data_IF_736251053750
#
_entry.id   IF_736251053750
#
_cell.length_a   1.000
_cell.length_b   1.000
_cell.length_c   1.000
_cell.angle_alpha   90.00
_cell.angle_beta   90.00
_cell.angle_gamma   90.00
#
_symmetry.space_group_name_H-M   'P 1'
#
loop_
_entity.id
_entity.type
_entity.pdbx_description
1 polymer ?
#
# COMPACT_ATOMS: atom_id res chain seq x y z
N UNK A 1 -25.73 -14.23 -2.81
CA UNK A 1 -26.91 -13.25 -2.17
C UNK A 1 -26.60 -11.74 -3.60
N UNK A 2 -27.11 -11.38 -4.24
CA UNK A 2 -26.76 -9.85 -5.25
C UNK A 2 -26.06 -8.94 -5.35
N UNK A 3 -25.07 -9.12 -4.42
CA UNK A 3 -24.15 -7.58 -3.90
C UNK A 3 -23.54 -7.66 -4.89
N UNK A 4 -23.20 -6.11 -6.01
CA UNK A 4 -22.42 -5.44 -6.95
C UNK A 4 -21.01 -5.35 -6.45
N UNK A 5 -20.39 -6.59 -6.86
CA UNK A 5 -18.99 -6.32 -6.18
C UNK A 5 -18.37 -4.98 -6.68
N UNK A 6 -18.58 -4.27 -7.52
CA UNK A 6 -18.06 -2.97 -7.75
C UNK A 6 -18.23 -1.89 -6.49
N UNK A 7 -19.25 -2.48 -5.96
CA UNK A 7 -19.71 -1.36 -4.34
C UNK A 7 -19.45 -2.12 -3.17
N UNK A 8 -18.75 -3.21 -2.90
CA UNK A 8 -17.53 -3.72 -2.08
C UNK A 8 -16.56 -2.88 -1.71
N UNK A 9 -16.55 -2.30 -0.68
CA UNK A 9 -15.12 -1.97 0.03
C UNK A 9 -14.86 -2.01 1.16
N UNK A 10 -13.20 -1.77 1.06
CA UNK A 10 -12.73 -3.22 2.22
C UNK A 10 -11.44 -3.22 2.03
N UNK A 11 -10.98 -3.88 2.80
CA UNK A 11 -9.47 -4.33 3.34
C UNK A 11 -8.57 -5.66 3.82
N UNK A 12 -8.16 -6.19 3.55
CA UNK A 12 -7.39 -7.00 4.41
C UNK A 12 -6.01 -6.32 4.88
N UNK A 13 -5.38 -6.99 5.80
CA UNK A 13 -3.62 -6.47 6.37
C UNK A 13 -3.10 -7.66 6.21
N UNK A 14 -3.12 -8.22 4.94
CA UNK A 14 -1.46 -9.29 4.72
C UNK A 14 -0.36 -8.50 4.23
N UNK A 15 0.73 -8.47 4.96
CA UNK A 15 1.64 -7.87 5.27
C UNK A 15 2.55 -9.07 5.60
N UNK A 16 3.12 -10.23 4.87
CA UNK A 16 4.68 -10.82 5.26
C UNK A 16 5.32 -10.24 5.28
N UNK A 17 5.85 -9.25 4.61
CA UNK A 17 7.13 -8.57 4.80
C UNK A 17 7.56 -7.73 6.35
N UNK A 18 6.42 -7.29 6.99
CA UNK A 18 5.71 -7.58 8.64
C UNK A 18 5.82 -8.76 9.14
N UNK A 19 5.56 -9.47 9.00
CA UNK A 19 5.84 -10.81 9.65
C UNK A 19 6.95 -11.22 9.78
N UNK A 20 8.08 -10.99 8.69
CA UNK A 20 9.46 -11.41 8.45
C UNK A 20 10.25 -10.15 9.38
N UNK A 21 10.13 -9.39 9.27
CA UNK A 21 10.94 -8.28 10.13
C UNK A 21 10.53 -8.62 11.87
N UNK A 22 9.35 -9.16 12.13
CA UNK A 22 8.80 -8.92 13.23
C UNK A 22 9.05 -10.88 13.87
N UNK A 23 9.50 -11.59 13.18
CA UNK A 23 9.26 -12.67 13.70
C UNK A 23 10.18 -14.18 12.76
N UNK A 24 11.13 -13.05 11.89
CA UNK A 24 11.72 -14.27 11.35
C UNK A 24 11.59 -15.11 10.17
N UNK A 25 10.15 -14.79 9.89
CA UNK A 25 9.64 -15.68 9.00
C UNK A 25 9.90 -15.63 7.54
N UNK A 26 10.19 -17.20 7.25
CA UNK A 26 10.25 -17.03 5.20
C UNK A 26 9.21 -16.67 4.38
N UNK A 27 9.59 -15.57 3.62
CA UNK A 27 8.53 -15.41 2.30
C UNK A 27 8.45 -16.15 1.31
N UNK A 28 9.02 -17.16 1.04
CA UNK A 28 9.11 -18.18 -0.11
C UNK A 28 7.53 -18.72 -0.04
N UNK A 29 7.12 -19.78 0.74
CA UNK A 29 5.87 -19.73 0.50
C UNK A 29 4.75 -18.83 0.76
N UNK A 30 4.72 -17.87 0.71
CA UNK A 30 3.67 -17.04 1.08
C UNK A 30 3.39 -15.92 -0.08
N UNK A 31 4.41 -16.18 -0.89
CA UNK A 31 4.48 -14.88 -2.42
C UNK A 31 3.48 -15.98 -3.36
N UNK A 32 3.12 -17.27 -3.18
CA UNK A 32 2.10 -18.19 -3.83
C UNK A 32 0.40 -17.41 -3.50
N UNK A 33 0.55 -17.51 -2.12
CA UNK A 33 -0.60 -17.15 -1.31
C UNK A 33 -1.00 -15.38 -1.69
N UNK A 34 -0.24 -14.73 -1.87
CA UNK A 34 -0.13 -13.33 -2.02
C UNK A 34 -0.78 -13.46 -3.94
N UNK A 35 -0.42 -14.36 -4.43
CA UNK A 35 -0.86 -14.24 -5.93
C UNK A 35 -2.63 -14.49 -5.64
N UNK A 36 -2.40 -15.65 -5.17
CA UNK A 36 -3.87 -16.03 -5.16
C UNK A 36 -4.88 -15.24 -4.43
N UNK A 37 -4.14 -14.42 -3.46
CA UNK A 37 -5.34 -13.61 -2.69
C UNK A 37 -5.93 -12.22 -3.69
N UNK A 38 -4.87 -12.08 -4.43
CA UNK A 38 -4.92 -10.77 -5.54
C UNK A 38 -5.85 -10.78 -6.45
N UNK A 39 -5.74 -12.48 -6.89
CA UNK A 39 -6.30 -12.77 -8.40
C UNK A 39 -7.74 -12.86 -7.74
N UNK A 40 -8.18 -13.55 -6.77
CA UNK A 40 -9.19 -13.93 -6.21
C UNK A 40 -9.83 -12.60 -5.44
N UNK A 41 -9.67 -11.94 -5.21
CA UNK A 41 -10.29 -10.39 -4.78
C UNK A 41 -10.05 -9.38 -6.59
N UNK A 42 -9.93 -9.66 -7.69
CA UNK A 42 -9.78 -9.18 -8.63
C UNK A 42 -10.95 -8.51 -8.88
N UNK A 43 -12.38 -8.96 -8.89
CA UNK A 43 -13.57 -8.83 -9.20
C UNK A 43 -13.93 -7.34 -8.41
N UNK A 44 -13.49 -7.33 -7.14
CA UNK A 44 -13.54 -6.25 -6.29
C UNK A 44 -12.31 -5.04 -6.50
N UNK A 45 -12.72 -3.52 -7.02
CA UNK A 45 -12.19 -2.92 -8.09
C UNK A 45 -11.71 -2.15 -6.32
N UNK A 46 -12.39 -2.25 -5.07
CA UNK A 46 -12.33 -1.04 -3.94
C UNK A 46 -11.88 -2.22 -2.80
N UNK A 47 -11.55 -3.09 -2.87
CA UNK A 47 -11.47 -4.26 -1.80
C UNK A 47 -9.48 -4.23 -2.22
N UNK A 48 -8.85 -3.92 -1.11
CA UNK A 48 -7.13 -4.30 -1.38
C UNK A 48 -7.15 -5.30 -0.23
N UNK A 49 -6.29 -5.70 -0.65
CA UNK A 49 -5.34 -7.43 0.18
C UNK A 49 -4.18 -7.72 0.43
N UNK A 50 -3.26 -6.46 0.34
CA UNK A 50 -1.64 -6.47 0.43
C UNK A 50 -1.95 -5.11 1.54
N UNK A 51 -1.18 -5.08 2.19
CA UNK A 51 -0.60 -3.80 2.86
C UNK A 51 0.88 -3.75 3.52
N UNK A 52 1.28 -2.29 3.32
CA UNK A 52 2.51 -2.12 3.80
C UNK A 52 2.08 -1.22 5.07
N UNK A 53 2.44 -2.38 6.41
CA UNK A 53 2.59 -1.31 7.34
C UNK A 53 3.43 -0.88 8.36
N UNK A 54 3.98 0.15 7.29
CA UNK A 54 5.34 1.11 7.55
C UNK A 54 4.80 1.77 9.36
N UNK A 55 3.74 1.58 9.85
CA UNK A 55 3.23 2.32 11.25
C UNK A 55 4.40 1.55 12.33
N UNK A 56 4.64 0.20 11.74
CA UNK A 56 5.63 -0.51 12.89
C UNK A 56 7.23 0.33 13.16
N UNK A 57 7.42 0.80 11.88
CA UNK A 57 8.96 0.85 11.68
C UNK A 57 8.67 2.48 12.94
N UNK A 58 7.43 3.61 12.29
CA UNK A 58 7.20 4.75 12.79
C UNK A 58 7.60 4.34 14.49
N UNK A 59 6.01 3.56 14.81
CA UNK A 59 6.32 2.83 16.37
C UNK A 59 7.76 2.47 17.04
N UNK A 60 8.48 2.06 16.21
CA UNK A 60 10.24 1.48 16.67
C UNK A 60 11.17 2.80 16.92
N UNK A 61 10.32 3.88 16.47
CA UNK A 61 11.50 5.19 16.18
C UNK A 61 12.14 5.47 15.05
N UNK A 62 11.52 5.27 13.93
CA UNK A 62 11.78 5.22 12.70
C UNK A 62 11.32 6.83 12.25
N UNK A 63 12.19 7.87 11.66
CA UNK A 63 11.80 9.42 11.11
C UNK A 63 10.86 9.00 10.05
N UNK A 64 10.72 10.27 10.18
CA UNK A 64 9.14 10.90 8.98
C UNK A 64 9.68 10.32 7.84
N UNK A 65 10.96 10.68 7.25
CA UNK A 65 11.36 10.46 5.93
C UNK A 65 12.16 8.86 5.59
N UNK A 66 12.47 8.51 7.08
CA UNK A 66 12.95 6.43 7.02
C UNK A 66 11.71 5.82 7.02
N UNK A 67 10.51 6.06 7.32
CA UNK A 67 9.15 5.39 7.53
C UNK A 67 8.99 5.81 5.89
N UNK A 68 8.91 7.15 5.41
CA UNK A 68 8.16 6.85 4.20
C UNK A 68 8.79 6.26 2.82
N UNK A 69 10.77 5.95 3.32
CA UNK A 69 11.20 5.13 2.49
C UNK A 69 11.05 4.11 2.45
N UNK A 70 11.57 3.38 3.91
CA UNK A 70 10.82 2.08 3.62
C UNK A 70 9.42 1.46 3.09
N UNK A 71 8.79 2.46 3.49
CA UNK A 71 7.21 2.53 2.98
C UNK A 71 7.35 2.12 1.44
N UNK A 72 8.09 2.53 0.80
CA UNK A 72 7.95 3.12 -0.71
C UNK A 72 8.72 1.69 -1.51
N UNK A 73 9.80 1.58 -0.57
CA UNK A 73 10.97 0.35 -0.89
C UNK A 73 9.61 -0.92 -0.75
N UNK A 74 8.97 -1.43 0.52
CA UNK A 74 8.40 -2.07 0.79
C UNK A 74 7.23 -2.28 -0.43
N UNK A 75 6.26 -1.43 -0.29
CA UNK A 75 5.23 -1.54 -1.40
C UNK A 75 5.81 -1.73 -3.11
N UNK A 76 7.25 -1.30 -3.39
CA UNK A 76 7.88 -1.74 -4.71
C UNK A 76 8.12 -2.98 -4.23
N UNK A 77 8.81 -3.75 -3.36
CA UNK A 77 8.95 -5.18 -3.36
C UNK A 77 7.89 -6.15 -3.84
N UNK A 78 6.16 -5.51 -3.06
CA UNK A 78 5.50 -6.49 -3.45
C UNK A 78 5.22 -6.27 -4.29
N UNK A 79 5.40 -5.17 -5.25
CA UNK A 79 5.08 -4.73 -6.95
C UNK A 79 5.96 -5.68 -7.37
N UNK A 80 6.71 -6.01 -7.27
CA UNK A 80 7.90 -6.56 -8.24
C UNK A 80 7.67 -7.62 -8.02
N UNK A 81 7.44 -8.51 -6.99
CA UNK A 81 7.13 -9.93 -6.58
C UNK A 81 5.69 -10.25 -7.47
N UNK A 82 4.78 -9.31 -7.09
CA UNK A 82 3.63 -9.75 -8.01
C UNK A 82 3.75 -9.50 -9.46
N UNK A 83 4.66 -8.88 -9.73
CA UNK A 83 4.62 -9.35 -11.53
C UNK A 83 5.05 -9.85 -11.84
N UNK A 84 6.89 -10.26 -11.08
CA UNK A 84 7.03 -11.48 -11.61
C UNK A 84 6.48 -12.73 -11.63
N UNK A 85 5.69 -12.65 -10.58
CA UNK A 85 4.74 -13.77 -10.56
C UNK A 85 3.59 -14.00 -11.50
N UNK A 86 3.62 -13.05 -12.37
CA UNK A 86 2.72 -12.81 -13.96
C UNK A 86 1.10 -12.39 -13.47
N UNK A 87 1.14 -11.15 -12.19
CA UNK A 87 0.03 -10.04 -11.82
C UNK A 87 0.26 -8.68 -12.66
N UNK A 88 -1.01 -8.38 -13.65
CA UNK A 88 -0.82 -7.37 -14.16
C UNK A 88 -0.52 -6.36 -13.23
N UNK A 89 0.92 -5.44 -13.85
CA UNK A 89 1.22 -3.98 -12.65
C UNK A 89 -0.21 -3.33 -12.04
N UNK A 90 -0.83 -3.00 -12.96
CA UNK A 90 -1.76 -2.38 -12.89
C UNK A 90 -3.05 -2.79 -11.69
N UNK A 91 -2.84 -4.10 -11.61
CA UNK A 91 -3.77 -4.92 -11.09
C UNK A 91 -3.52 -5.12 -9.19
N UNK A 92 -1.94 -5.33 -9.49
CA UNK A 92 -1.07 -5.32 -8.39
C UNK A 92 -0.88 -4.21 -7.34
N UNK A 93 -0.54 -3.03 -8.42
CA UNK A 93 -0.74 -2.10 -7.71
C UNK A 93 -1.87 -1.50 -6.89
N UNK A 94 -3.08 -1.80 -7.09
CA UNK A 94 -4.54 -1.47 -7.14
C UNK A 94 -5.16 -2.17 -5.92
N UNK A 95 -4.44 -3.15 -5.71
CA UNK A 95 -4.24 -4.71 -4.31
C UNK A 95 -3.68 -3.76 -3.35
N UNK A 96 -2.62 -2.96 -3.13
CA UNK A 96 -1.84 -2.40 -2.29
C UNK A 96 -2.10 -1.16 -1.59
N UNK A 97 -2.32 -1.33 -0.22
CA UNK A 97 -2.37 0.01 0.60
C UNK A 97 -1.51 0.25 1.55
N UNK A 98 -0.87 1.34 1.90
CA UNK A 98 0.05 1.87 3.17
C UNK A 98 -1.03 2.08 4.42
N UNK A 99 0.06 1.66 5.50
CA UNK A 99 -0.57 2.36 6.57
C UNK A 99 0.55 3.31 7.36
N UNK A 100 0.21 4.55 7.38
CA UNK A 100 1.38 5.68 7.99
C UNK A 100 1.05 5.70 9.18
N UNK A 101 2.10 5.83 10.25
CA UNK A 101 2.29 6.18 11.64
C UNK A 101 2.09 8.09 11.41
N UNK A 102 1.15 8.53 12.19
CA UNK A 102 0.87 9.65 12.06
C UNK A 102 1.94 10.50 13.62
N UNK A 103 3.66 10.84 13.92
CA UNK A 103 4.03 11.60 14.97
C UNK A 103 3.55 13.10 15.18
N UNK A 104 4.28 13.77 16.40
CA UNK A 104 4.17 15.01 16.61
C UNK A 104 4.36 16.01 15.55
N UNK A 105 5.42 15.81 15.08
CA UNK A 105 5.52 17.16 13.70
C UNK A 105 4.49 17.00 12.87
N UNK A 106 3.35 17.91 12.80
CA UNK A 106 2.45 18.25 12.21
C UNK A 106 3.37 18.38 10.57
N UNK A 107 3.54 19.29 10.47
CA UNK A 107 3.95 19.82 8.78
C UNK A 107 4.58 19.12 8.13
N UNK A 108 5.99 18.03 8.37
CA UNK A 108 6.36 17.02 8.57
C UNK A 108 5.66 16.01 8.03
N UNK A 109 4.70 15.69 8.82
CA UNK A 109 3.24 14.28 8.56
C UNK A 109 2.84 14.86 7.16
N UNK A 110 2.53 16.27 7.02
CA UNK A 110 1.67 16.71 6.08
C UNK A 110 2.53 16.74 4.54
N UNK A 111 4.12 16.90 4.94
CA UNK A 111 4.73 16.42 3.69
C UNK A 111 4.76 15.70 3.25
N UNK A 112 5.27 14.41 4.33
CA UNK A 112 5.04 13.15 4.15
C UNK A 112 3.90 12.29 3.09
N UNK A 113 2.82 12.95 3.45
CA UNK A 113 1.59 12.39 2.86
C UNK A 113 1.85 12.94 1.19
N UNK A 114 1.95 14.27 0.75
CA UNK A 114 2.26 14.77 -0.11
C UNK A 114 3.31 14.48 -1.01
N UNK A 115 4.38 13.78 -0.32
CA UNK A 115 5.70 13.08 -1.45
C UNK A 115 5.16 11.45 -1.35
N UNK A 116 4.40 11.22 -0.55
CA UNK A 116 3.97 9.95 -0.87
C UNK A 116 3.63 9.29 -2.00
N UNK A 117 2.56 10.14 -2.17
CA UNK A 117 1.20 10.16 -3.41
C UNK A 117 2.31 9.96 -4.66
N UNK A 118 2.91 11.02 -4.65
CA UNK A 118 3.96 11.76 -5.57
C UNK A 118 5.22 10.37 -6.50
N UNK A 119 5.61 10.38 -5.26
CA UNK A 119 6.44 9.08 -5.64
C UNK A 119 6.30 7.54 -5.92
N UNK A 120 5.32 7.26 -5.13
CA UNK A 120 4.81 6.25 -5.53
C UNK A 120 3.47 6.63 -6.51
N UNK A 121 3.52 7.14 -7.22
CA UNK A 121 2.74 7.06 -8.58
C UNK A 121 3.93 7.11 -9.45
N UNK A 122 4.88 7.62 -9.34
CA UNK A 122 6.52 7.29 -10.12
C UNK A 122 7.13 6.08 -10.30
N UNK A 123 6.92 5.53 -9.08
CA UNK A 123 7.10 3.99 -9.26
C UNK A 123 6.52 3.01 -10.05
N UNK A 124 5.24 3.22 -9.49
CA UNK A 124 3.98 2.26 -10.08
C UNK A 124 3.95 2.64 -11.46
N UNK A 125 4.32 3.86 -11.90
CA UNK A 125 4.39 4.07 -13.64
C UNK A 125 5.92 3.83 -14.07
N UNK A 126 6.68 3.22 -13.33
CA UNK A 126 8.10 2.81 -13.76
C UNK A 126 7.55 1.33 -14.76
N UNK A 127 7.00 0.85 -14.43
CA UNK A 127 6.51 -0.39 -14.29
C UNK A 127 5.13 -0.62 -15.46
N UNK A 128 4.82 0.90 -16.25
CA UNK A 128 4.02 1.05 -17.03
C UNK A 128 2.41 0.15 -17.20
N UNK A 129 1.80 0.19 -16.00
CA UNK A 129 0.46 -0.33 -15.59
C UNK A 129 -0.31 -0.12 -16.94
N UNK A 130 -0.99 -1.19 -17.65
CA UNK A 130 -1.85 -1.12 -19.27
C UNK A 130 -3.39 -1.21 -18.33
N UNK A 131 -4.15 -0.44 -19.12
CA UNK A 131 -5.79 -0.58 -17.96
C UNK A 131 -6.07 -1.28 -18.82
N UNK A 132 -6.64 -2.58 -17.85
CA UNK A 132 -7.22 -3.68 -18.21
C UNK A 132 -8.81 -3.26 -18.84
N UNK A 133 -9.40 -2.03 -18.62
CA UNK A 133 -10.59 -1.58 -18.70
C UNK A 133 -10.64 -0.72 -20.08
N UNK A 134 -11.33 -0.93 -21.26
CA UNK A 134 -10.97 -0.24 -22.53
C UNK A 134 -11.76 1.20 -22.72
N UNK A 135 -13.12 0.93 -21.14
CA UNK A 135 -13.35 2.53 -21.40
C UNK A 135 -12.87 3.31 -20.16
N UNK A 136 -11.56 3.05 -19.86
CA UNK A 136 -10.72 4.14 -19.17
C UNK A 136 -10.02 5.48 -19.56
N UNK A 137 -10.89 6.25 -18.82
CA UNK A 137 -10.83 8.30 -19.47
C UNK A 137 -9.43 8.40 -18.71
N UNK A 138 -8.59 7.92 -17.69
CA UNK A 138 -7.85 8.14 -16.92
C UNK A 138 -5.89 7.67 -17.51
N UNK A 139 -6.00 7.82 -18.78
CA UNK A 139 -4.97 6.94 -19.25
C UNK A 139 -4.13 8.22 -19.98
N UNK A 140 -2.85 7.82 -19.69
CA UNK A 140 -1.88 8.91 -19.89
C UNK A 140 -1.31 8.67 -21.61
N UNK A 141 -0.70 9.57 -22.38
CA UNK A 141 -0.69 9.61 -23.87
C UNK A 141 0.29 8.70 -24.36
N UNK A 142 1.22 7.68 -23.68
CA UNK A 142 1.82 6.54 -23.52
C UNK A 142 1.35 4.98 -23.36
N UNK A 143 0.19 5.38 -23.18
CA UNK A 143 -0.75 4.13 -22.49
C UNK A 143 -1.41 3.72 -21.35
N UNK A 144 -0.44 4.48 -20.56
CA UNK A 144 -0.17 3.79 -19.01
C UNK A 144 -1.62 4.46 -18.24
N UNK A 145 -1.55 3.67 -16.72
CA UNK A 145 -2.86 3.66 -16.42
C UNK A 145 -2.94 4.75 -15.45
N UNK A 146 -3.29 5.95 -15.60
CA UNK A 146 -3.09 7.12 -14.19
C UNK A 146 -3.64 6.19 -12.87
N UNK A 147 -4.90 5.37 -13.10
CA UNK A 147 -5.54 5.35 -11.77
C UNK A 147 -5.41 4.02 -11.01
N UNK A 148 -4.06 3.51 -11.84
CA UNK A 148 -3.50 2.62 -11.21
C UNK A 148 -2.32 3.03 -10.32
N UNK A 149 -1.77 4.14 -10.51
CA UNK A 149 -0.85 4.85 -9.87
C UNK A 149 -1.02 5.65 -8.51
N UNK A 150 -2.61 5.86 -8.37
CA UNK A 150 -2.87 6.67 -7.64
C UNK A 150 -2.71 5.65 -6.06
N UNK A 151 -1.88 5.79 -5.27
CA UNK A 151 -1.61 5.56 -3.92
C UNK A 151 -2.77 5.42 -2.73
N UNK A 152 -3.28 4.19 -2.28
CA UNK A 152 -4.16 4.18 -1.21
C UNK A 152 -3.72 4.36 0.40
N UNK A 153 -3.78 5.04 0.89
CA UNK A 153 -2.87 5.43 2.46
C UNK A 153 -4.25 5.24 3.43
N UNK A 154 -4.06 4.84 4.48
CA UNK A 154 -4.64 4.87 5.68
C UNK A 154 -3.35 5.46 6.72
N UNK A 155 -3.90 6.55 7.49
CA UNK A 155 -2.95 6.97 8.71
C UNK A 155 -3.67 6.99 9.89
N UNK A 156 -2.49 6.06 10.92
CA UNK A 156 -3.11 5.83 12.52
C UNK A 156 -1.98 7.21 13.21
N UNK A 157 -2.61 7.15 14.54
CA UNK A 157 -1.78 7.86 15.64
C UNK A 157 -0.96 7.05 16.24
N UNK A 158 0.73 7.68 15.93
CA UNK A 158 2.01 6.36 16.36
C UNK A 158 1.81 6.35 17.90
N UNK A 159 2.73 5.96 18.34
CA UNK A 159 2.91 5.81 19.74
C UNK A 159 4.01 6.52 19.55
N UNK A 160 4.72 7.55 19.51
CA UNK A 160 5.48 8.90 19.61
C UNK A 160 4.72 9.90 19.42
N UNK A 161 3.02 10.00 19.17
CA UNK A 161 2.10 11.01 19.52
C UNK A 161 0.84 10.71 20.70
N UNK A 162 1.36 9.63 21.39
CA UNK A 162 0.71 9.53 22.62
C UNK A 162 0.95 9.74 24.08
N UNK A 163 0.19 9.65 24.84
CA UNK A 163 0.48 9.99 26.33
C UNK A 163 0.31 9.08 27.09
N UNK A 164 1.15 8.29 27.85
CA UNK A 164 0.61 7.18 28.79
C UNK A 164 -0.36 7.85 29.68
N UNK A 165 -0.18 9.56 30.14
CA UNK A 165 -0.55 9.44 31.60
C UNK A 165 -2.18 10.42 31.71
N UNK A 166 -2.54 10.63 29.77
CA UNK A 166 -3.48 11.33 30.02
C UNK A 166 -4.54 10.62 28.71
N UNK A 167 -5.20 9.79 29.04
CA UNK A 167 -6.17 8.97 28.10
C UNK A 167 -6.77 10.34 27.16
N UNK A 168 -7.51 11.62 27.76
CA UNK A 168 -8.31 12.34 27.01
C UNK A 168 -7.21 13.34 25.76
N UNK A 169 -5.78 12.93 26.07
CA UNK A 169 -5.18 13.82 24.53
C UNK A 169 -5.00 13.53 23.82
N UNK A 170 -5.18 12.07 23.78
CA UNK A 170 -4.40 10.64 22.77
C UNK A 170 -5.56 10.26 21.53
#
# INVERSE_FOLDING_TARGET
KGYDPKQIKGSVNFDPISRMLLKGKDLSKVLDFAKQLVEATAAFPHFRCIAVNSILLNNAGAYIFQELGCALAWGNQYLNLLTEAGVPAALAAKKIKFNFGISSNYFMEIAKFRAARMLWANIVNAYKPVCPRTDCQNTAADGTCLCACKMVAHAETSSFNQTLFDAHVN
#
